data_IF_104623717476
#
_entry.id   IF_104623717476
#
_cell.length_a   1.000
_cell.length_b   1.000
_cell.length_c   1.000
_cell.angle_alpha   90.00
_cell.angle_beta   90.00
_cell.angle_gamma   90.00
#
_symmetry.space_group_name_H-M   'P 1'
#
loop_
_entity.id
_entity.type
_entity.pdbx_description
1 polymer ?
#
# COMPACT_ATOMS: atom_id res chain seq x y z
N UNK A 1 9.67 10.04 -18.56
CA UNK A 1 10.41 9.27 -17.42
C UNK A 1 9.01 8.18 -16.93
N UNK A 2 9.75 7.09 -17.25
CA UNK A 2 9.17 5.83 -17.43
C UNK A 2 7.86 5.62 -15.65
N UNK A 3 6.42 5.62 -15.79
CA UNK A 3 5.82 5.75 -14.75
C UNK A 3 6.26 4.49 -13.80
N UNK A 4 6.69 3.50 -13.68
CA UNK A 4 7.30 2.58 -13.30
C UNK A 4 8.24 2.97 -12.29
N UNK A 5 9.09 3.66 -12.73
CA UNK A 5 10.16 4.45 -11.68
C UNK A 5 9.69 5.28 -10.68
N UNK A 6 8.71 6.05 -11.22
CA UNK A 6 7.96 7.00 -10.54
C UNK A 6 6.67 5.85 -8.95
N UNK A 7 6.66 5.27 -9.65
CA UNK A 7 6.04 4.04 -8.78
C UNK A 7 6.69 3.46 -7.10
N UNK A 8 7.81 3.27 -8.27
CA UNK A 8 8.93 2.93 -7.17
C UNK A 8 9.40 3.28 -6.56
N UNK A 9 9.61 4.74 -6.47
CA UNK A 9 10.13 6.05 -5.69
C UNK A 9 9.07 6.05 -4.55
N UNK A 10 7.89 5.99 -4.83
CA UNK A 10 7.06 6.24 -4.18
C UNK A 10 6.49 4.86 -2.95
N UNK A 11 6.89 4.13 -3.53
CA UNK A 11 6.64 2.55 -2.76
C UNK A 11 7.57 2.68 -1.65
N UNK A 12 8.77 3.07 -2.12
CA UNK A 12 10.25 3.11 -1.10
C UNK A 12 10.11 4.04 -0.23
N UNK A 13 9.57 5.32 -0.47
CA UNK A 13 9.33 6.38 0.55
C UNK A 13 7.75 5.66 1.82
N UNK A 14 6.63 5.23 1.15
CA UNK A 14 5.79 4.71 1.83
C UNK A 14 6.35 3.51 2.64
N UNK A 15 7.19 2.74 2.21
CA UNK A 15 7.59 1.71 3.23
C UNK A 15 8.27 2.15 4.41
N UNK A 16 9.18 3.38 4.12
CA UNK A 16 9.75 4.34 5.13
C UNK A 16 8.76 4.59 6.08
N UNK A 17 7.84 5.60 5.89
CA UNK A 17 6.94 6.34 6.90
C UNK A 17 6.52 5.11 7.45
N UNK A 18 5.83 3.74 7.04
CA UNK A 18 4.88 2.67 7.69
C UNK A 18 5.90 2.39 8.90
N UNK A 19 7.61 2.25 8.40
CA UNK A 19 8.56 1.74 9.24
C UNK A 19 8.68 2.52 10.51
N UNK A 20 8.57 4.04 10.28
CA UNK A 20 9.11 5.44 10.71
C UNK A 20 7.64 4.96 12.08
N UNK A 21 6.31 5.01 11.88
CA UNK A 21 5.03 4.87 12.10
C UNK A 21 4.89 3.55 12.95
N UNK A 22 5.80 2.71 13.07
CA UNK A 22 5.72 1.32 13.42
C UNK A 22 4.67 0.43 12.94
N UNK A 23 4.19 0.68 12.29
CA UNK A 23 3.04 0.19 11.28
C UNK A 23 3.91 -1.42 10.64
N UNK A 24 4.60 -1.34 10.21
CA UNK A 24 5.97 -2.05 9.80
C UNK A 24 5.79 -3.31 10.41
N UNK A 25 5.58 -4.69 10.37
CA UNK A 25 5.58 -5.65 11.03
C UNK A 25 6.80 -6.96 10.64
N UNK A 26 7.41 -7.17 11.20
CA UNK A 26 8.20 -8.24 11.15
C UNK A 26 7.96 -10.01 10.74
N UNK A 27 6.66 -10.02 11.34
CA UNK A 27 5.92 -11.42 11.46
C UNK A 27 4.99 -11.06 10.09
N UNK A 28 5.29 -12.01 9.14
CA UNK A 28 4.00 -12.58 8.13
C UNK A 28 2.91 -13.15 8.76
N UNK A 29 1.67 -12.48 8.27
CA UNK A 29 0.76 -13.42 8.03
C UNK A 29 0.29 -14.18 7.75
N UNK A 30 -0.55 -15.38 8.15
CA UNK A 30 -0.90 -16.66 7.62
C UNK A 30 -0.74 -16.80 6.14
N UNK A 31 -0.64 -18.35 5.37
CA UNK A 31 -0.89 -18.14 4.21
C UNK A 31 -2.16 -18.21 3.69
N UNK A 32 -3.24 -18.37 4.89
CA UNK A 32 -4.65 -17.97 4.75
C UNK A 32 -5.22 -16.67 4.92
N UNK A 33 -4.61 -16.10 5.88
CA UNK A 33 -5.13 -14.96 5.73
C UNK A 33 -4.34 -13.72 4.76
N UNK A 34 -3.50 -14.50 3.62
CA UNK A 34 -3.00 -13.50 2.84
C UNK A 34 -3.62 -13.65 1.13
N UNK A 35 -4.26 -14.97 1.92
CA UNK A 35 -5.48 -15.73 0.47
C UNK A 35 -6.81 -14.88 0.68
N UNK A 36 -6.97 -14.01 1.55
CA UNK A 36 -8.45 -13.52 1.37
C UNK A 36 -8.91 -12.71 0.32
N UNK A 37 -10.04 -13.07 -0.65
CA UNK A 37 -10.32 -12.88 -1.78
C UNK A 37 -11.22 -11.58 -1.00
N UNK A 38 -11.48 -10.67 -0.08
CA UNK A 38 -12.22 -9.65 -0.03
C UNK A 38 -11.45 -8.65 -0.22
N UNK A 39 -11.75 -7.10 -0.58
CA UNK A 39 -11.14 -6.32 -0.82
C UNK A 39 -10.85 -5.64 0.60
N UNK A 40 -8.80 -5.24 0.22
CA UNK A 40 -8.16 -4.89 1.27
C UNK A 40 -8.01 -6.29 2.79
N UNK A 41 -8.43 -7.27 2.04
CA UNK A 41 -8.62 -8.25 2.77
C UNK A 41 -8.80 -7.91 4.65
N UNK A 42 -10.14 -7.14 4.67
CA UNK A 42 -10.40 -6.83 5.90
C UNK A 42 -11.01 -7.53 7.44
N UNK A 43 -11.21 -8.85 6.48
CA UNK A 43 -11.66 -9.73 6.86
C UNK A 43 -10.42 -10.70 8.07
N UNK A 44 -9.15 -10.90 7.02
CA UNK A 44 -8.10 -11.62 8.21
C UNK A 44 -6.92 -10.55 8.24
N UNK A 45 -7.00 -9.69 7.49
CA UNK A 45 -5.58 -8.67 8.15
C UNK A 45 -5.87 -6.98 8.05
N UNK A 46 -5.28 -6.56 8.84
CA UNK A 46 -4.56 -4.82 9.48
C UNK A 46 -4.58 -4.40 8.02
N UNK A 47 -5.16 -3.19 7.85
CA UNK A 47 -5.01 -2.61 6.70
C UNK A 47 -3.36 -1.75 6.45
N UNK A 48 -2.57 -2.15 7.48
CA UNK A 48 -0.81 -1.80 7.48
C UNK A 48 -0.60 -3.34 6.69
N UNK A 49 -1.21 -3.99 7.72
CA UNK A 49 -0.29 -5.74 6.63
C UNK A 49 -1.11 -6.10 5.56
N UNK A 50 -2.07 -5.15 5.06
CA UNK A 50 -2.56 -5.35 3.48
C UNK A 50 -1.54 -4.95 2.65
N UNK A 51 -1.36 -3.31 3.15
CA UNK A 51 -0.13 -3.02 2.65
C UNK A 51 1.49 -2.91 2.27
N UNK A 52 2.01 -3.64 3.22
CA UNK A 52 2.94 -4.61 3.64
C UNK A 52 3.08 -5.98 2.90
N UNK A 53 2.45 -6.54 2.93
CA UNK A 53 2.39 -7.83 2.38
C UNK A 53 1.39 -8.21 1.25
N UNK A 54 0.73 -7.40 0.63
CA UNK A 54 -0.06 -7.66 -0.30
C UNK A 54 0.37 -6.45 -1.53
N UNK A 55 0.15 -5.00 -1.36
CA UNK A 55 0.06 -3.93 -2.02
C UNK A 55 0.91 -3.71 -2.16
N UNK A 56 2.04 -3.64 -1.61
CA UNK A 56 3.63 -2.95 -2.04
C UNK A 56 4.35 -4.17 -2.70
N UNK A 57 4.29 -5.47 -2.87
CA UNK A 57 4.95 -6.71 -3.30
C UNK A 57 3.87 -6.50 -4.34
N UNK A 58 2.91 -6.75 -4.87
CA UNK A 58 2.44 -6.69 -5.88
C UNK A 58 2.62 -5.44 -6.69
N UNK A 59 2.77 -4.27 -6.40
CA UNK A 59 3.07 -3.24 -7.16
C UNK A 59 4.37 -3.35 -7.82
N UNK A 60 4.99 -3.98 -6.70
CA UNK A 60 6.67 -4.08 -7.63
C UNK A 60 7.24 -5.24 -8.54
N UNK A 61 6.23 -6.31 -8.06
CA UNK A 61 5.97 -7.53 -9.62
C UNK A 61 5.43 -6.78 -10.57
N UNK A 62 4.45 -5.98 -10.67
CA UNK A 62 4.29 -5.29 -11.83
C UNK A 62 5.30 -4.55 -12.62
N UNK A 63 6.15 -3.19 -11.95
CA UNK A 63 7.67 -2.71 -11.93
C UNK A 63 8.40 -3.66 -12.93
N UNK A 64 8.51 -4.40 -12.25
CA UNK A 64 9.91 -5.68 -12.60
C UNK A 64 9.41 -6.42 -13.87
N UNK A 65 8.18 -6.89 -14.16
CA UNK A 65 7.43 -7.68 -14.96
C UNK A 65 7.29 -6.51 -16.19
N UNK A 66 7.21 -4.99 -15.74
CA UNK A 66 6.68 -3.81 -16.82
C UNK A 66 5.50 -4.31 -17.53
N UNK A 67 4.83 -5.02 -16.70
CA UNK A 67 3.51 -4.97 -16.94
C UNK A 67 2.00 -3.74 -16.64
N UNK A 68 1.16 -4.18 -17.42
CA UNK A 68 0.15 -2.79 -17.69
C UNK A 68 -0.28 -2.52 -15.63
N UNK A 69 -0.15 -1.30 -15.50
CA UNK A 69 -0.42 -0.36 -13.85
C UNK A 69 -1.79 -1.43 -13.95
N UNK A 70 -2.50 -1.60 -12.95
CA UNK A 70 -3.78 -1.33 -12.47
C UNK A 70 -4.83 -0.06 -12.91
N UNK A 71 -5.18 -0.34 -13.98
CA UNK A 71 -6.53 1.18 -13.49
C UNK A 71 -7.05 1.15 -12.51
N UNK A 72 -7.41 2.13 -12.07
CA UNK A 72 -8.43 2.10 -10.47
C UNK A 72 -8.04 1.86 -9.43
N UNK A 73 -6.84 2.69 -8.67
CA UNK A 73 -6.70 2.21 -7.21
C UNK A 73 -6.83 3.80 -6.43
N UNK A 74 -7.65 3.13 -5.30
CA UNK A 74 -8.63 3.95 -4.35
C UNK A 74 -7.99 3.41 -3.20
N UNK A 75 -6.96 3.93 -2.73
CA UNK A 75 -6.37 3.38 -1.06
C UNK A 75 -6.35 4.17 -0.50
N UNK A 76 -5.94 5.24 -0.99
CA UNK A 76 -5.95 6.67 0.25
C UNK A 76 -7.33 7.08 1.08
N UNK A 77 -8.61 6.99 0.10
CA UNK A 77 -9.73 6.76 1.48
C UNK A 77 -10.19 6.42 2.21
N UNK A 78 -9.40 4.71 2.00
CA UNK A 78 -9.46 3.72 3.08
C UNK A 78 -8.02 4.19 3.95
N UNK A 79 -7.12 4.57 3.54
CA UNK A 79 -6.22 4.77 4.58
C UNK A 79 -6.81 5.58 5.79
N UNK A 80 -7.07 7.02 4.96
CA UNK A 80 -7.26 7.81 6.04
C UNK A 80 -8.63 7.77 6.64
N UNK A 81 -9.91 6.62 6.73
CA UNK A 81 -10.92 6.29 7.53
C UNK A 81 -9.93 5.30 8.80
N UNK A 82 -9.10 4.92 8.35
CA UNK A 82 -8.31 3.45 9.26
C UNK A 82 -7.60 4.54 9.86
N UNK A 83 -6.54 5.12 9.67
CA UNK A 83 -5.62 5.84 10.42
C UNK A 83 -6.11 7.07 11.04
N UNK A 84 -7.38 7.62 10.76
CA UNK A 84 -8.08 8.85 11.82
C UNK A 84 -8.00 8.36 12.87
N UNK A 85 -8.48 6.93 13.71
CA UNK A 85 -8.94 6.81 14.94
C UNK A 85 -7.16 6.76 15.61
N UNK A 86 -6.35 6.13 15.39
CA UNK A 86 -5.18 5.96 15.70
C UNK A 86 -4.59 7.05 16.39
N UNK A 87 -4.90 8.22 15.98
CA UNK A 87 -4.09 9.94 16.44
C UNK A 87 -2.21 9.44 16.32
N UNK A 88 -2.12 8.62 15.09
CA UNK A 88 -0.64 8.83 14.48
C UNK A 88 -0.53 9.90 13.27
N UNK A 89 0.40 10.64 13.52
CA UNK A 89 0.85 11.53 12.49
C UNK A 89 1.29 10.63 10.78
N UNK A 90 -0.19 10.64 10.13
CA UNK A 90 -0.04 9.64 9.15
C UNK A 90 -0.10 10.33 7.91
N UNK A 91 -0.24 11.92 8.00
CA UNK A 91 -0.19 12.62 6.34
C UNK A 91 0.52 12.50 5.46
N UNK A 92 1.67 12.28 5.83
CA UNK A 92 2.95 11.55 4.82
C UNK A 92 2.66 10.71 4.06
N UNK A 93 2.15 9.47 4.96
CA UNK A 93 1.96 8.42 4.38
C UNK A 93 0.89 8.18 3.52
N UNK A 94 -0.50 8.50 4.15
CA UNK A 94 -1.88 9.04 3.18
C UNK A 94 -1.84 10.06 1.73
N UNK A 95 -0.71 10.91 1.78
CA UNK A 95 -0.02 11.50 0.50
C UNK A 95 0.54 10.69 -0.25
N UNK A 96 1.60 9.64 0.22
CA UNK A 96 2.12 8.70 -0.69
C UNK A 96 1.29 7.83 -1.75
N UNK A 97 -0.11 7.37 -0.82
CA UNK A 97 -0.65 6.38 -0.66
C UNK A 97 -1.44 7.57 -2.18
N UNK A 98 -2.20 8.70 -2.23
CA UNK A 98 -2.85 9.17 -2.98
C UNK A 98 -2.14 9.94 -4.01
N UNK A 99 -0.55 9.68 -3.80
CA UNK A 99 0.26 10.28 -5.00
C UNK A 99 0.49 8.42 -6.10
N UNK A 100 0.08 7.37 -5.56
CA UNK A 100 0.15 6.48 -6.02
C UNK A 100 -1.46 5.98 -6.84
N UNK A 101 -2.19 6.42 -6.08
CA UNK A 101 -3.56 6.41 -6.69
C UNK A 101 -4.03 7.30 -8.01
N UNK A 102 -3.36 8.69 -7.95
CA UNK A 102 -2.87 9.65 -9.03
C UNK A 102 -2.22 8.98 -10.12
N UNK A 103 -1.35 8.03 -9.64
CA UNK A 103 -0.22 7.64 -10.36
C UNK A 103 -0.82 6.37 -11.50
N UNK A 104 -1.97 5.75 -10.99
CA UNK A 104 -2.41 4.57 -11.58
C UNK A 104 -3.93 5.22 -12.15
N UNK A 105 -4.50 6.21 -11.94
CA UNK A 105 -5.64 6.35 -12.62
C UNK A 105 -5.49 7.04 -13.98
N UNK A 106 -4.08 7.15 -14.28
CA UNK A 106 -3.81 8.18 -15.91
C UNK A 106 -3.81 6.89 -17.04
#
# INVERSE_FOLDING_TARGET
>A
MSQHIALAEILIDLEKELRELRLWEAESPSAEALASVQPFAVDTLSFSQWLQFIFIPRLYDLIEARDALPVNCGVAPMAEEYFQPLGLNTANLINHLRRIDVLLTR
#
